data_IF_829768484921
#
_entry.id   IF_829768484921
#
_cell.length_a   1.000
_cell.length_b   1.000
_cell.length_c   1.000
_cell.angle_alpha   90.00
_cell.angle_beta   90.00
_cell.angle_gamma   90.00
#
_symmetry.space_group_name_H-M   'P 1'
#
loop_
_entity.id
_entity.type
_entity.pdbx_description
1 polymer ?
#
# COMPACT_ATOMS: atom_id res chain seq x y z
N UNK A 1 -36.44 20.69 -35.40
CA UNK A 1 -34.98 19.84 -35.12
C UNK A 1 -34.14 20.80 -34.61
N UNK A 2 -34.31 19.71 -32.96
CA UNK A 2 -33.27 19.41 -32.27
C UNK A 2 -33.31 18.67 -31.34
N UNK A 3 -33.31 18.09 -31.28
CA UNK A 3 -33.50 16.58 -29.82
C UNK A 3 -32.29 17.03 -29.16
N UNK A 4 -32.43 16.65 -27.72
CA UNK A 4 -31.14 16.91 -27.49
C UNK A 4 -31.65 15.17 -26.13
N UNK A 5 -31.05 14.31 -26.53
CA UNK A 5 -31.41 12.76 -26.25
C UNK A 5 -30.88 12.88 -24.81
N UNK A 6 -31.45 12.89 -23.76
CA UNK A 6 -31.44 12.24 -22.66
C UNK A 6 -30.71 10.73 -22.75
N UNK A 7 -29.05 10.42 -22.73
CA UNK A 7 -28.85 9.56 -22.96
C UNK A 7 -28.45 9.04 -21.56
N UNK A 8 -29.41 8.24 -20.86
CA UNK A 8 -29.61 7.57 -19.59
C UNK A 8 -28.92 6.29 -20.11
N UNK A 9 -27.54 5.47 -20.07
CA UNK A 9 -27.21 4.29 -20.10
C UNK A 9 -27.97 3.84 -19.03
N UNK A 10 -28.32 2.41 -19.29
CA UNK A 10 -28.82 1.67 -17.82
C UNK A 10 -27.90 1.11 -17.67
N UNK A 11 -27.56 1.09 -16.39
CA UNK A 11 -26.29 0.64 -15.30
C UNK A 11 -27.04 -0.97 -14.69
N UNK A 12 -27.39 -1.43 -16.23
CA UNK A 12 -27.72 -3.67 -15.75
C UNK A 12 -26.93 -4.16 -16.72
N UNK A 13 -26.13 -4.11 -16.42
CA UNK A 13 -25.09 -5.26 -16.53
C UNK A 13 -23.48 -5.89 -15.80
N UNK A 14 -24.50 -6.35 -14.65
CA UNK A 14 -23.00 -7.60 -14.18
C UNK A 14 -22.62 -7.63 -13.15
N UNK A 15 -22.86 -7.55 -12.22
CA UNK A 15 -22.80 -8.60 -10.74
C UNK A 15 -22.37 -9.79 -11.67
N UNK A 16 -21.19 -9.79 -10.94
CA UNK A 16 -21.02 -11.88 -10.68
C UNK A 16 -19.82 -12.17 -11.92
N UNK A 17 -18.67 -12.27 -11.69
CA UNK A 17 -17.36 -13.33 -12.06
C UNK A 17 -16.56 -13.88 -10.76
N UNK A 18 -16.71 -14.98 -10.25
CA UNK A 18 -15.63 -15.53 -9.39
C UNK A 18 -14.25 -15.23 -9.73
N UNK A 19 -13.09 -15.15 -9.38
CA UNK A 19 -12.18 -15.72 -9.98
C UNK A 19 -11.10 -15.05 -9.26
N UNK A 20 -10.73 -16.04 -7.83
CA UNK A 20 -9.53 -15.83 -6.87
C UNK A 20 -8.69 -16.60 -7.89
N UNK A 21 -7.64 -15.21 -8.35
CA UNK A 21 -6.28 -16.03 -8.59
C UNK A 21 -5.35 -15.35 -7.59
N UNK A 22 -4.51 -15.58 -6.88
CA UNK A 22 -3.51 -15.56 -5.87
C UNK A 22 -2.91 -13.68 -5.14
N UNK A 23 -4.09 -13.55 -4.17
CA UNK A 23 -2.48 -12.11 -3.71
C UNK A 23 -1.54 -12.49 -3.77
N UNK A 24 -0.15 -12.87 -4.77
CA UNK A 24 0.53 -12.20 -4.27
C UNK A 24 0.38 -10.78 -3.61
N UNK A 25 0.67 -11.18 -2.39
CA UNK A 25 0.58 -10.02 -1.56
C UNK A 25 1.24 -8.64 -2.28
N UNK A 26 1.20 -8.07 -3.30
CA UNK A 26 1.49 -6.64 -3.68
C UNK A 26 1.49 -5.98 -2.29
N UNK A 27 2.80 -5.47 -1.69
CA UNK A 27 2.75 -4.71 -0.41
C UNK A 27 2.09 -3.15 -0.95
N UNK A 28 0.82 -3.44 -0.53
CA UNK A 28 -0.32 -2.12 -0.86
C UNK A 28 0.36 -0.98 -0.24
N UNK A 29 0.61 -0.16 -1.22
CA UNK A 29 1.81 1.33 -0.59
C UNK A 29 1.24 2.05 -0.02
N UNK A 30 1.08 2.07 1.47
CA UNK A 30 0.54 2.45 1.95
C UNK A 30 0.73 4.28 1.78
N UNK A 31 -0.55 5.34 1.15
CA UNK A 31 -0.54 6.12 1.17
C UNK A 31 0.61 7.04 2.32
N UNK A 32 2.03 7.26 2.56
CA UNK A 32 2.16 7.70 3.65
C UNK A 32 3.91 7.88 3.32
N UNK A 33 4.20 8.49 3.50
CA UNK A 33 5.77 8.60 4.17
C UNK A 33 6.67 7.47 4.17
N UNK A 34 7.80 7.60 3.45
CA UNK A 34 8.78 5.97 3.67
C UNK A 34 8.97 5.51 4.54
N UNK A 35 8.93 6.39 5.78
CA UNK A 35 9.39 5.82 7.25
C UNK A 35 7.74 4.98 7.54
N UNK A 36 6.83 5.45 7.17
CA UNK A 36 5.67 4.48 7.08
C UNK A 36 5.35 3.20 6.36
N UNK A 37 5.84 3.57 5.34
CA UNK A 37 6.12 2.18 4.10
C UNK A 37 6.82 1.48 4.72
N UNK A 38 8.48 1.71 5.61
CA UNK A 38 9.03 0.54 6.15
C UNK A 38 8.49 0.00 7.47
N UNK A 39 7.56 0.73 7.98
CA UNK A 39 7.11 0.51 8.88
C UNK A 39 6.26 -0.77 8.92
N UNK A 40 5.75 -0.49 7.83
CA UNK A 40 4.74 -1.64 7.54
C UNK A 40 5.06 -2.60 6.78
N UNK A 41 5.73 -2.32 6.07
CA UNK A 41 6.78 -3.34 5.73
C UNK A 41 7.51 -4.77 6.35
N UNK A 42 7.72 -3.60 7.67
CA UNK A 42 8.60 -4.68 8.73
C UNK A 42 8.24 -5.18 9.38
N UNK A 43 6.22 -4.62 9.80
CA UNK A 43 5.50 -5.32 10.32
C UNK A 43 4.55 -6.49 9.63
N UNK A 44 4.50 -6.76 7.85
CA UNK A 44 4.07 -7.30 7.26
C UNK A 44 4.89 -8.60 6.99
N UNK A 45 6.47 -8.28 7.91
CA UNK A 45 7.22 -9.48 7.62
C UNK A 45 7.27 -9.80 8.70
N UNK A 46 6.84 -9.72 9.81
CA UNK A 46 7.03 -10.20 11.34
C UNK A 46 8.08 -9.67 11.87
N UNK A 47 9.37 -8.75 11.09
CA UNK A 47 10.63 -8.42 11.52
C UNK A 47 10.36 -7.63 12.66
N UNK A 48 11.69 -8.17 13.42
CA UNK A 48 12.34 -7.02 14.33
C UNK A 48 12.92 -5.72 13.74
N UNK A 49 12.80 -4.61 14.43
CA UNK A 49 13.62 -3.39 14.35
C UNK A 49 15.30 -3.94 13.64
N UNK A 50 15.76 -4.11 15.20
CA UNK A 50 17.05 -5.31 14.63
C UNK A 50 17.36 -5.38 13.56
N UNK A 51 16.73 -6.53 12.98
CA UNK A 51 17.16 -7.50 11.95
C UNK A 51 16.54 -6.63 10.75
N UNK A 52 16.09 -5.62 10.81
CA UNK A 52 15.88 -4.33 9.52
C UNK A 52 17.42 -3.65 10.08
N UNK A 53 17.26 -2.98 10.35
CA UNK A 53 19.36 -2.81 10.92
C UNK A 53 20.34 -3.03 10.07
N UNK A 54 19.97 -4.68 10.83
CA UNK A 54 21.22 -5.30 9.83
C UNK A 54 21.12 -5.62 8.79
N UNK A 55 19.91 -5.86 8.17
CA UNK A 55 19.86 -5.83 6.68
C UNK A 55 20.05 -4.66 6.07
N UNK A 56 19.37 -3.16 6.44
CA UNK A 56 19.54 -2.00 5.99
C UNK A 56 21.28 -1.43 6.01
N UNK A 57 22.24 -1.97 7.00
CA UNK A 57 23.48 -1.61 7.66
C UNK A 57 23.46 -0.26 7.78
N UNK A 58 21.97 0.25 8.45
CA UNK A 58 21.62 0.91 9.81
C UNK A 58 21.91 0.86 11.10
N UNK A 59 21.82 1.89 12.01
CA UNK A 59 22.17 1.97 13.25
C UNK A 59 20.56 1.70 13.84
N UNK A 60 20.77 0.80 14.54
CA UNK A 60 19.36 0.59 15.15
C UNK A 60 18.47 2.45 15.61
N UNK A 61 19.24 3.07 15.97
CA UNK A 61 18.49 4.65 16.34
C UNK A 61 17.97 5.41 14.67
N UNK A 62 19.02 4.60 13.59
CA UNK A 62 18.86 5.32 12.76
C UNK A 62 17.41 5.09 11.50
N UNK A 63 16.93 3.65 11.79
CA UNK A 63 15.60 3.00 11.21
C UNK A 63 14.69 3.51 12.42
N UNK A 64 14.98 3.72 13.65
CA UNK A 64 13.62 4.20 14.40
C UNK A 64 13.40 5.89 13.61
N UNK A 65 14.47 6.87 13.94
CA UNK A 65 14.41 8.00 12.80
C UNK A 65 13.37 7.96 11.87
N UNK A 66 13.69 6.78 10.27
CA UNK A 66 13.22 6.94 9.46
C UNK A 66 11.49 6.05 9.61
N UNK A 67 11.77 5.29 10.67
CA UNK A 67 10.21 4.77 10.86
C UNK A 67 9.19 5.59 11.33
N UNK A 68 10.08 6.86 12.28
CA UNK A 68 9.20 8.33 12.77
C UNK A 68 9.33 9.29 11.41
N UNK A 69 9.87 9.15 10.36
CA UNK A 69 10.28 10.32 9.74
C UNK A 69 10.73 11.58 10.32
N UNK A 70 11.84 11.39 11.35
CA UNK A 70 12.46 12.42 11.86
C UNK A 70 13.98 12.67 11.41
N UNK A 71 13.84 13.56 10.34
CA UNK A 71 15.30 13.59 10.22
C UNK A 71 16.44 14.57 10.28
N UNK A 72 16.15 15.07 11.47
CA UNK A 72 17.03 16.05 12.16
C UNK A 72 18.36 15.63 12.82
#
# INVERSE_FOLDING_TARGET
MSEQGIFALPQEARSSATGAVATSGSPTLVAGGVGQQLRAAREARGASLAEVALSLKLGLRQVEALENEEWQ
#
